data_IF_330237129627
#
_entry.id   IF_330237129627
#
_cell.length_a   1.000
_cell.length_b   1.000
_cell.length_c   1.000
_cell.angle_alpha   90.00
_cell.angle_beta   90.00
_cell.angle_gamma   90.00
#
_symmetry.space_group_name_H-M   'P 1'
#
loop_
_entity.id
_entity.type
_entity.pdbx_description
1 polymer ?
#
# COMPACT_ATOMS: atom_id res chain seq x y z
N UNK A 1 17.44 -3.68 -11.29
CA UNK A 1 16.52 -4.04 -12.03
C UNK A 1 16.52 -2.58 -12.65
N UNK A 2 15.96 -1.97 -11.66
CA UNK A 2 15.54 0.03 -12.02
C UNK A 2 16.77 0.21 -12.94
N UNK A 3 18.02 0.55 -12.51
CA UNK A 3 19.10 0.48 -12.79
C UNK A 3 19.43 0.23 -14.85
N UNK A 4 19.17 -1.10 -14.74
CA UNK A 4 19.27 -1.81 -15.79
C UNK A 4 18.12 -1.60 -17.19
N UNK A 5 16.96 -1.50 -16.57
CA UNK A 5 15.83 -0.69 -17.09
C UNK A 5 16.71 0.52 -17.39
N UNK A 6 16.86 1.97 -16.82
CA UNK A 6 17.32 3.10 -16.67
C UNK A 6 18.44 2.70 -18.18
N UNK A 7 19.00 1.84 -18.51
CA UNK A 7 20.67 1.64 -18.91
C UNK A 7 20.23 0.95 -20.67
N UNK A 8 19.14 0.13 -20.32
CA UNK A 8 18.10 -0.24 -21.47
C UNK A 8 17.16 0.97 -22.79
N UNK A 9 16.91 1.80 -21.44
CA UNK A 9 16.25 2.75 -22.71
C UNK A 9 14.51 2.21 -22.20
N UNK A 10 14.25 0.76 -21.62
CA UNK A 10 12.80 0.59 -22.04
C UNK A 10 11.89 0.89 -21.26
N UNK A 11 10.60 0.98 -21.31
CA UNK A 11 9.70 1.15 -20.79
C UNK A 11 9.28 0.16 -19.76
N UNK A 12 8.81 0.14 -18.63
CA UNK A 12 9.15 -0.45 -17.39
C UNK A 12 7.75 -0.12 -16.49
N UNK A 13 6.72 -1.31 -15.63
CA UNK A 13 6.65 -0.47 -14.61
C UNK A 13 6.22 -1.66 -13.80
N UNK A 14 6.35 -1.48 -12.42
CA UNK A 14 5.60 -2.19 -11.49
C UNK A 14 4.14 -2.25 -11.09
N UNK A 15 3.45 -2.83 -10.98
CA UNK A 15 1.74 -3.56 -11.05
C UNK A 15 1.42 -2.77 -9.37
N UNK A 16 1.77 -1.87 -9.65
CA UNK A 16 1.38 -1.16 -8.18
C UNK A 16 0.08 -0.65 -8.25
N UNK A 17 -1.33 -1.88 -8.46
CA UNK A 17 -2.43 -0.99 -9.10
C UNK A 17 -3.51 -1.10 -8.31
N UNK A 18 -3.30 -0.31 -6.49
CA UNK A 18 -3.77 0.22 -5.92
C UNK A 18 -3.68 1.41 -6.26
N UNK A 19 -2.75 2.21 -6.74
CA UNK A 19 -2.47 3.90 -7.21
C UNK A 19 -3.63 4.26 -8.13
N UNK A 20 -4.47 3.10 -8.61
CA UNK A 20 -5.35 3.34 -9.69
C UNK A 20 -6.98 3.44 -9.10
N UNK A 21 -6.93 2.77 -7.95
CA UNK A 21 -8.43 3.28 -7.42
C UNK A 21 -8.59 4.93 -7.26
N UNK A 22 -9.79 4.75 -7.65
CA UNK A 22 -10.45 6.23 -7.78
C UNK A 22 -10.40 6.96 -6.77
N UNK A 23 -11.04 6.43 -5.48
CA UNK A 23 -10.42 6.47 -3.89
C UNK A 23 -9.33 7.34 -3.37
N UNK A 24 -8.19 6.56 -3.98
CA UNK A 24 -6.77 6.79 -3.70
C UNK A 24 -6.52 7.77 -4.84
N UNK A 25 -6.90 8.02 -6.06
CA UNK A 25 -6.62 9.41 -6.89
C UNK A 25 -7.36 10.79 -6.41
N UNK A 26 -8.39 10.29 -5.85
CA UNK A 26 -9.33 11.76 -5.28
C UNK A 26 -8.37 11.81 -3.76
N UNK A 27 -7.67 10.93 -2.58
CA UNK A 27 -7.32 11.25 -1.96
C UNK A 27 -6.23 12.12 -2.15
N UNK A 28 -5.40 11.66 -3.04
CA UNK A 28 -3.92 12.43 -3.76
C UNK A 28 -4.40 13.63 -3.95
N UNK A 29 -5.24 13.85 -5.11
CA UNK A 29 -5.78 15.15 -5.25
C UNK A 29 -6.01 16.14 -4.15
N UNK A 30 -6.95 15.55 -2.72
CA UNK A 30 -6.74 16.41 -2.01
C UNK A 30 -5.86 16.69 -1.02
N UNK A 31 -5.40 15.57 -0.87
CA UNK A 31 -3.58 15.94 -0.01
C UNK A 31 -2.95 17.36 -1.12
N UNK A 32 -2.22 17.22 -2.43
CA UNK A 32 -2.02 18.08 -3.15
C UNK A 32 -2.76 19.42 -3.16
N UNK A 33 -3.80 19.32 -3.25
CA UNK A 33 -4.77 20.52 -2.93
C UNK A 33 -4.62 21.55 -1.54
N UNK A 34 -3.69 20.56 -0.67
CA UNK A 34 -3.80 21.07 0.61
C UNK A 34 -4.72 20.72 2.28
N UNK A 35 -5.78 20.29 1.65
CA UNK A 35 -6.98 19.98 2.00
C UNK A 35 -6.49 19.28 3.55
N UNK A 36 -5.51 18.35 4.24
CA UNK A 36 -5.62 17.87 5.43
C UNK A 36 -4.45 19.20 6.25
N UNK A 37 -3.79 20.21 5.42
CA UNK A 37 -2.98 20.30 6.26
C UNK A 37 -1.94 20.10 6.37
N UNK A 38 -0.87 20.72 7.58
CA UNK A 38 -0.04 19.35 7.82
C UNK A 38 -0.98 17.98 8.61
N UNK A 39 0.06 17.52 8.44
CA UNK A 39 -0.36 15.68 8.77
C UNK A 39 0.12 15.34 9.45
N UNK A 40 -0.42 15.13 10.95
CA UNK A 40 -0.39 14.78 12.69
C UNK A 40 0.02 13.41 12.48
N UNK A 41 -0.59 12.39 11.60
CA UNK A 41 0.01 10.90 12.11
C UNK A 41 -1.07 10.38 11.04
N UNK A 42 -0.63 9.30 10.76
CA UNK A 42 -1.40 8.22 9.93
C UNK A 42 -1.44 6.95 10.58
N UNK A 43 -2.50 5.61 9.71
CA UNK A 43 -2.71 4.78 10.25
C UNK A 43 -3.35 3.71 9.32
N UNK A 44 -2.59 2.88 9.04
CA UNK A 44 -3.18 1.39 7.56
C UNK A 44 -3.04 0.03 8.72
N UNK A 45 -3.74 -0.89 7.59
CA UNK A 45 -3.81 -2.44 8.08
C UNK A 45 -4.37 -2.86 6.24
N UNK A 46 -3.31 -3.94 6.36
CA UNK A 46 -3.90 -4.72 5.48
C UNK A 46 -4.21 -6.30 5.45
N UNK A 47 -5.27 -6.67 5.83
CA UNK A 47 -5.65 -7.82 6.13
C UNK A 47 -6.15 -8.92 5.19
N UNK A 48 -5.41 -10.16 5.38
CA UNK A 48 -6.04 -11.11 4.63
C UNK A 48 -6.56 -12.75 5.33
N UNK A 49 -7.10 -13.19 5.39
CA UNK A 49 -7.48 -14.44 5.72
C UNK A 49 -7.19 -15.66 5.09
N UNK A 50 -6.20 -15.65 3.96
CA UNK A 50 -6.47 -16.79 3.19
C UNK A 50 -5.43 -17.90 3.71
N UNK A 51 -4.74 -17.42 4.72
CA UNK A 51 -3.32 -18.61 5.40
C UNK A 51 -3.65 -18.94 6.93
N UNK A 52 -4.94 -19.05 6.92
CA UNK A 52 -5.13 -19.56 8.29
C UNK A 52 -5.53 -20.96 8.32
N UNK A 53 -5.85 -21.44 7.30
CA UNK A 53 -5.39 -23.11 7.44
C UNK A 53 -4.50 -23.88 7.86
N UNK A 54 -3.67 -24.31 8.99
CA UNK A 54 -2.35 -25.05 8.71
C UNK A 54 -2.40 -26.19 7.91
N UNK A 55 -3.76 -26.88 7.30
CA UNK A 55 -3.08 -27.77 6.26
C UNK A 55 -3.05 -27.00 4.96
N UNK A 56 -2.91 -25.98 4.85
CA UNK A 56 -2.41 -25.12 3.27
C UNK A 56 -1.16 -25.94 3.27
N UNK A 57 -0.64 -26.41 1.61
CA UNK A 57 0.26 -26.89 1.46
C UNK A 57 1.30 -25.96 1.47
N UNK A 58 3.07 -26.18 1.94
CA UNK A 58 3.70 -25.17 1.60
C UNK A 58 4.57 -25.08 0.66
N UNK A 59 4.67 -23.95 -0.19
CA UNK A 59 4.87 -22.64 -1.62
C UNK A 59 5.98 -22.53 -1.45
N UNK A 60 6.19 -21.97 -2.47
CA UNK A 60 7.34 -20.76 -2.67
C UNK A 60 7.32 -19.55 -1.63
N UNK A 61 6.42 -19.02 -1.58
CA UNK A 61 5.89 -17.64 -0.81
C UNK A 61 6.15 -18.28 0.61
N UNK A 62 6.92 -19.27 0.90
CA UNK A 62 6.38 -19.95 2.78
C UNK A 62 8.29 -19.91 2.58
N UNK A 63 9.10 -20.06 1.48
CA UNK A 63 10.47 -20.22 1.78
C UNK A 63 11.24 -18.52 1.37
N UNK A 64 12.37 -18.00 2.37
CA UNK A 64 12.75 -16.69 2.70
C UNK A 64 13.46 -16.37 1.34
N UNK A 65 14.58 -17.63 0.98
CA UNK A 65 15.07 -17.71 0.30
C UNK A 65 14.49 -16.81 -1.89
N UNK A 66 13.87 -17.72 -1.71
CA UNK A 66 12.52 -17.65 -3.00
C UNK A 66 11.81 -16.20 -2.82
N UNK A 67 10.83 -15.94 -1.39
CA UNK A 67 10.17 -14.82 -1.95
C UNK A 67 10.76 -14.12 -1.05
N UNK A 68 11.84 -13.83 -0.68
CA UNK A 68 12.17 -12.73 0.30
C UNK A 68 11.52 -12.81 1.65
N UNK A 69 10.39 -12.62 1.67
CA UNK A 69 9.69 -12.57 3.00
C UNK A 69 8.03 -12.95 3.08
N UNK A 70 7.47 -12.85 3.80
CA UNK A 70 6.39 -12.87 4.12
C UNK A 70 5.08 -12.21 4.08
N UNK A 71 4.15 -12.15 4.95
CA UNK A 71 2.87 -11.17 4.77
C UNK A 71 3.10 -9.21 4.52
N UNK A 72 5.04 -9.57 5.27
CA UNK A 72 5.31 -7.61 5.04
C UNK A 72 5.84 -7.55 3.67
N UNK A 73 6.30 -8.56 2.81
CA UNK A 73 6.96 -8.66 1.42
C UNK A 73 4.91 -8.41 0.64
N UNK A 74 4.36 -9.58 0.32
CA UNK A 74 3.65 -9.31 -0.26
C UNK A 74 2.23 -8.66 -0.44
N UNK A 75 1.79 -8.27 1.06
CA UNK A 75 0.83 -7.43 1.34
C UNK A 75 1.24 -5.61 1.59
N UNK A 76 2.50 -6.15 2.17
CA UNK A 76 2.88 -4.62 3.11
C UNK A 76 3.51 -4.13 1.65
N UNK A 77 4.15 -4.25 0.58
CA UNK A 77 4.74 -3.82 -0.54
C UNK A 77 3.35 -2.69 -1.01
N UNK A 78 2.27 -3.45 -1.28
CA UNK A 78 1.25 -2.25 -1.74
C UNK A 78 0.50 -1.49 -0.90
N UNK A 79 0.72 -1.62 0.87
CA UNK A 79 0.37 -1.02 1.47
C UNK A 79 1.80 0.46 1.78
N UNK A 80 2.45 -0.46 1.96
CA UNK A 80 3.91 0.91 1.64
C UNK A 80 4.07 1.76 0.49
N UNK A 81 3.52 0.82 -0.79
CA UNK A 81 3.41 1.67 -1.94
C UNK A 81 2.64 3.29 -1.56
N UNK A 82 1.37 2.49 -1.15
CA UNK A 82 0.00 3.55 -1.27
C UNK A 82 0.29 4.70 -0.30
N UNK A 83 1.06 4.61 0.98
CA UNK A 83 1.46 4.92 2.18
C UNK A 83 2.69 6.20 1.17
N UNK A 84 3.63 5.73 0.70
CA UNK A 84 4.30 6.61 -0.22
C UNK A 84 3.79 7.59 -1.05
N UNK A 85 2.87 6.93 -1.72
CA UNK A 85 2.32 7.87 -3.01
C UNK A 85 1.28 8.38 -2.45
N UNK A 86 0.87 8.54 -1.46
CA UNK A 86 0.17 9.15 -0.97
C UNK A 86 0.55 10.25 0.02
N UNK A 87 1.41 10.10 1.01
CA UNK A 87 2.03 11.02 1.83
C UNK A 87 3.67 11.03 2.30
N UNK A 88 4.28 11.19 0.87
CA UNK A 88 5.78 10.62 0.89
C UNK A 88 6.52 9.32 1.17
N UNK A 89 7.95 9.79 1.50
CA UNK A 89 8.96 9.00 1.90
C UNK A 89 8.89 8.45 3.32
N UNK A 90 9.28 7.44 3.63
CA UNK A 90 9.27 6.92 5.25
C UNK A 90 11.16 6.87 5.30
N UNK A 91 11.39 7.50 6.48
CA UNK A 91 12.49 8.11 7.05
C UNK A 91 13.51 6.71 7.85
N UNK A 92 12.08 6.20 8.71
CA UNK A 92 12.35 5.36 10.26
C UNK A 92 11.59 4.26 10.01
N UNK A 93 11.21 3.37 10.08
CA UNK A 93 10.53 2.23 11.27
C UNK A 93 10.93 1.54 11.97
N UNK A 94 10.26 0.94 12.54
CA UNK A 94 10.12 0.14 13.62
C UNK A 94 9.23 -0.96 13.69
N UNK A 95 9.74 -2.61 13.21
CA UNK A 95 9.34 -3.39 12.70
C UNK A 95 9.21 -4.63 14.35
N UNK A 96 7.58 -5.23 14.06
CA UNK A 96 7.75 -7.02 14.77
C UNK A 96 7.03 -7.52 13.53
N UNK A 97 7.65 -8.54 13.34
CA UNK A 97 7.30 -9.69 12.50
C UNK A 97 7.11 -11.41 12.41
N UNK A 98 6.06 -11.59 12.97
CA UNK A 98 5.53 -12.84 13.29
C UNK A 98 5.68 -13.68 12.77
N UNK A 99 5.80 -15.13 13.01
CA UNK A 99 5.32 -16.69 12.05
C UNK A 99 4.68 -17.34 13.18
N UNK A 100 3.30 -17.42 13.00
CA UNK A 100 2.17 -17.98 13.63
C UNK A 100 2.20 -19.61 13.46
N UNK A 101 1.99 -19.95 11.82
CA UNK A 101 1.95 -21.05 11.72
C UNK A 101 3.25 -21.66 11.03
N UNK A 102 4.58 -22.33 11.89
CA UNK A 102 5.70 -22.29 11.51
C UNK A 102 6.10 -23.77 11.10
N UNK A 103 5.49 -24.61 10.67
CA UNK A 103 5.34 -25.80 10.03
C UNK A 103 4.08 -25.83 8.67
N UNK A 104 4.19 -26.65 7.97
CA UNK A 104 2.78 -26.98 6.49
C UNK A 104 3.34 -28.10 5.79
N UNK A 105 2.23 -29.17 6.02
CA UNK A 105 2.28 -30.21 5.00
C UNK A 105 3.01 -29.68 3.72
N UNK A 106 4.29 -30.78 3.20
CA UNK A 106 4.89 -30.72 1.84
C UNK A 106 3.43 -31.02 1.06
N UNK A 107 3.52 -29.85 -0.38
CA UNK A 107 2.80 -30.09 -1.36
C UNK A 107 2.64 -31.14 -2.60
N UNK A 108 4.05 -31.90 -2.05
CA UNK A 108 3.90 -33.57 -3.07
C UNK A 108 3.52 -34.64 -2.19
N UNK A 109 3.68 -34.27 -1.03
CA UNK A 109 3.51 -35.47 0.47
C UNK A 109 2.59 -34.55 1.49
N UNK A 110 1.76 -34.75 1.85
CA UNK A 110 1.14 -33.95 3.05
C UNK A 110 1.09 -34.67 4.50
N UNK A 111 2.01 -35.79 4.37
CA UNK A 111 2.37 -36.80 5.46
C UNK A 111 3.32 -36.19 6.10
N UNK A 112 3.81 -35.30 5.19
CA UNK A 112 5.53 -34.77 6.00
C UNK A 112 5.38 -33.02 5.80
N UNK A 113 6.00 -32.27 6.93
CA UNK A 113 6.05 -30.96 7.65
C UNK A 113 7.28 -30.60 7.44
N UNK A 114 7.33 -29.23 6.70
CA UNK A 114 8.14 -28.26 6.25
C UNK A 114 8.10 -26.95 6.81
N UNK A 115 9.56 -26.64 7.12
CA UNK A 115 9.68 -25.48 7.58
C UNK A 115 8.98 -23.94 6.86
N UNK A 116 8.32 -23.06 7.57
CA UNK A 116 7.61 -21.67 7.16
C UNK A 116 8.74 -20.54 7.80
N UNK A 117 9.60 -20.08 6.45
CA UNK A 117 10.89 -19.49 6.71
C UNK A 117 10.47 -17.79 6.92
N UNK A 118 8.95 -17.20 7.17
CA UNK A 118 8.83 -16.07 6.86
C UNK A 118 7.39 -15.64 7.41
N UNK A 119 7.25 -14.50 7.65
CA UNK A 119 6.25 -14.03 8.53
C UNK A 119 5.02 -14.43 7.91
N UNK A 120 4.07 -14.06 8.80
CA UNK A 120 2.59 -14.01 8.54
C UNK A 120 1.89 -13.02 9.17
N UNK A 121 2.79 -12.15 9.88
CA UNK A 121 1.99 -11.08 10.65
C UNK A 121 3.05 -10.19 10.59
N UNK A 122 2.87 -8.63 10.17
CA UNK A 122 4.13 -7.32 10.65
C UNK A 122 2.99 -6.43 10.95
N UNK A 123 4.15 -5.60 11.99
CA UNK A 123 3.52 -4.61 13.16
C UNK A 123 4.68 -3.30 12.61
N UNK A 124 4.28 -2.23 12.12
CA UNK A 124 5.40 -1.48 11.77
C UNK A 124 4.50 -0.19 12.79
N UNK A 125 5.54 0.58 13.32
CA UNK A 125 5.68 2.13 13.05
C UNK A 125 6.64 2.57 12.62
N UNK A 126 6.21 3.84 11.75
CA UNK A 126 7.45 4.71 11.05
C UNK A 126 7.02 6.21 10.96
N UNK A 127 8.07 6.80 10.27
CA UNK A 127 8.42 8.38 10.13
C UNK A 127 8.33 8.61 9.32
N UNK A 128 7.93 9.38 8.64
CA UNK A 128 8.00 10.25 7.54
C UNK A 128 8.97 10.48 7.00
N UNK A 129 9.22 11.13 5.85
CA UNK A 129 10.46 12.37 5.57
C UNK A 129 10.15 13.80 6.43
N UNK A 130 8.88 14.13 6.22
CA UNK A 130 7.62 15.29 6.80
C UNK A 130 7.73 15.27 8.04
N UNK A 131 7.94 14.24 8.83
CA UNK A 131 8.04 14.19 10.12
C UNK A 131 7.15 13.40 10.51
N UNK A 132 5.49 13.36 10.30
CA UNK A 132 5.00 12.76 10.63
C UNK A 132 5.01 10.96 10.99
N UNK A 133 4.63 10.82 11.98
CA UNK A 133 4.42 8.89 12.43
C UNK A 133 2.92 8.33 12.28
N UNK A 134 3.49 6.50 11.64
CA UNK A 134 2.25 6.52 11.78
C UNK A 134 2.89 5.04 12.06
N UNK A 135 1.40 4.36 12.04
CA UNK A 135 1.77 2.91 12.06
C UNK A 135 1.09 2.16 11.06
N UNK A 136 1.52 0.99 10.74
CA UNK A 136 0.73 -0.55 9.44
C UNK A 136 0.63 -1.60 10.44
N UNK A 137 -0.27 -2.46 9.81
CA UNK A 137 -0.60 -3.75 10.11
C UNK A 137 -0.65 -4.42 9.09
N UNK A 138 -0.27 -5.54 8.97
CA UNK A 138 0.35 -6.48 7.86
C UNK A 138 -0.23 -7.66 8.21
N UNK A 139 -1.43 -8.79 7.35
CA UNK A 139 -1.81 -10.29 8.32
C UNK A 139 -2.13 -10.83 7.14
N UNK A 140 -1.80 -12.07 7.20
CA UNK A 140 -2.23 -13.25 6.14
C UNK A 140 -3.27 -14.11 7.11
N UNK A 141 -3.57 -13.90 8.05
CA UNK A 141 -4.26 -14.40 9.45
C UNK A 141 -5.46 -13.57 10.17
N UNK A 142 -5.74 -13.04 9.61
CA UNK A 142 -6.67 -11.87 10.08
C UNK A 142 -8.45 -12.09 9.92
N UNK A 143 -8.79 -13.58 11.06
CA UNK A 143 -9.74 -14.20 10.75
C UNK A 143 -11.14 -12.97 10.59
N UNK A 144 -11.85 -13.59 9.41
CA UNK A 144 -12.91 -12.57 8.98
C UNK A 144 -12.85 -11.95 7.87
N UNK A 145 -11.39 -11.27 7.78
CA UNK A 145 -11.23 -10.07 6.67
C UNK A 145 -10.70 -11.17 5.67
N UNK A 146 -11.42 -10.68 4.69
CA UNK A 146 -11.45 -10.88 3.05
C UNK A 146 -10.18 -10.49 2.27
N UNK A 147 -10.03 -8.86 2.13
CA UNK A 147 -9.33 -8.24 1.46
C UNK A 147 -9.18 -6.87 1.86
N UNK A 148 -9.23 -6.57 3.27
CA UNK A 148 -9.37 -5.72 3.82
C UNK A 148 -8.12 -4.54 4.16
N UNK A 149 -8.32 -3.57 3.00
CA UNK A 149 -7.20 -2.33 3.24
C UNK A 149 -7.97 -1.03 3.82
N UNK A 150 -7.06 -0.71 4.59
CA UNK A 150 -7.43 0.63 5.20
C UNK A 150 -6.11 1.58 5.54
N UNK A 151 -6.61 2.68 5.23
CA UNK A 151 -5.52 3.86 5.54
C UNK A 151 -6.51 5.30 5.88
N UNK A 152 -6.14 5.57 7.41
CA UNK A 152 -6.57 6.99 7.79
C UNK A 152 -5.78 8.14 7.87
N UNK A 153 -5.74 9.02 7.72
CA UNK A 153 -4.72 10.33 7.46
C UNK A 153 -5.49 11.70 8.38
N UNK A 154 -4.69 11.86 9.43
CA UNK A 154 -5.29 12.98 10.37
C UNK A 154 -4.31 14.00 9.86
N UNK A 155 -4.91 15.31 10.10
CA UNK A 155 -3.84 15.90 9.32
C UNK A 155 -4.99 17.45 10.21
N UNK A 156 -3.78 18.51 10.03
CA UNK A 156 -4.46 20.14 10.52
C UNK A 156 -5.79 20.44 10.27
N UNK A 157 -6.25 20.45 9.15
CA UNK A 157 -7.23 20.61 8.44
C UNK A 157 -8.61 20.14 7.95
N UNK A 158 -8.22 18.82 8.23
CA UNK A 158 -8.94 17.34 7.54
C UNK A 158 -8.11 15.71 7.82
N UNK A 159 -9.17 15.67 8.04
CA UNK A 159 -8.77 13.53 7.72
C UNK A 159 -9.30 13.09 6.24
N UNK A 160 -8.80 12.09 5.93
CA UNK A 160 -9.18 11.33 4.97
C UNK A 160 -8.96 9.55 5.44
N UNK A 161 -10.26 8.94 5.13
CA UNK A 161 -10.35 7.77 5.15
C UNK A 161 -10.70 7.01 3.99
N UNK A 162 -9.52 6.25 3.67
CA UNK A 162 -10.26 4.99 2.46
C UNK A 162 -9.88 3.61 2.97
N UNK A 163 -10.91 3.01 1.80
CA UNK A 163 -11.32 1.79 2.24
C UNK A 163 -10.72 1.08 0.71
N UNK A 164 -10.13 -0.10 0.58
CA UNK A 164 -10.19 -1.01 -0.69
C UNK A 164 -11.15 -1.61 -0.56
N UNK A 165 -11.96 -2.34 0.11
CA UNK A 165 -13.18 -2.77 0.33
C UNK A 165 -14.36 -1.69 0.07
N UNK A 166 -14.34 -0.43 -0.30
CA UNK A 166 -15.08 0.09 -0.48
C UNK A 166 -14.76 1.71 -1.39
N UNK A 167 -13.88 0.84 -2.49
CA UNK A 167 -13.18 1.46 -3.66
C UNK A 167 -13.77 2.91 -4.16
N UNK A 168 -14.66 3.11 -4.30
CA UNK A 168 -15.70 4.13 -4.84
C UNK A 168 -16.05 5.24 -4.22
N UNK A 169 -15.39 5.21 -2.96
CA UNK A 169 -16.04 6.63 -1.62
C UNK A 169 -14.75 6.83 -0.74
N UNK A 170 -14.77 7.70 -0.49
CA UNK A 170 -13.49 8.51 0.32
C UNK A 170 -14.42 9.30 0.89
N UNK A 171 -13.69 8.97 2.48
CA UNK A 171 -14.50 9.53 3.66
C UNK A 171 -13.55 10.82 3.90
N UNK A 172 -13.98 11.89 4.22
CA UNK A 172 -12.86 13.09 4.37
C UNK A 172 -14.07 13.71 5.97
N UNK A 173 -13.17 14.75 6.82
CA UNK A 173 -13.60 15.45 7.26
C UNK A 173 -12.77 16.39 7.12
N UNK A 174 -13.75 17.54 7.13
CA UNK A 174 -13.31 19.19 6.57
C UNK A 174 -13.37 19.99 8.35
N UNK A 175 -12.50 20.63 8.78
CA UNK A 175 -12.25 20.65 10.32
C UNK A 175 -12.68 22.67 9.60
N UNK A 176 -12.73 22.80 8.49
CA UNK A 176 -13.57 24.40 8.12
C UNK A 176 -14.94 24.57 7.89
N UNK A 177 -15.77 23.04 8.24
CA UNK A 177 -16.87 22.85 8.06
C UNK A 177 -17.82 23.33 9.29
N UNK A 178 -18.25 24.47 8.73
CA UNK A 178 -19.61 25.20 9.68
C UNK A 178 -20.29 24.08 10.68
N UNK A 179 -20.63 24.58 11.65
CA UNK A 179 -21.61 24.07 12.85
C UNK A 179 -22.80 24.56 12.87
N UNK A 180 -23.09 25.36 12.10
CA UNK A 180 -24.42 25.94 12.08
C UNK A 180 -25.19 25.94 10.53
N UNK A 181 -26.44 25.60 10.76
CA UNK A 181 -27.53 25.83 11.67
C UNK A 181 -27.16 24.15 12.83
N UNK A 182 -27.59 24.05 13.89
CA UNK A 182 -27.25 22.80 14.85
C UNK A 182 -26.38 21.73 14.01
N UNK A 183 -24.84 21.26 14.30
CA UNK A 183 -24.45 20.54 13.53
C UNK A 183 -23.74 20.86 12.13
N UNK A 184 -24.52 21.73 11.25
CA UNK A 184 -24.12 22.14 10.40
C UNK A 184 -24.00 21.29 9.24
N UNK A 185 -22.57 20.80 8.67
CA UNK A 185 -21.49 20.13 7.95
C UNK A 185 -20.69 19.12 8.80
N UNK A 186 -20.81 19.22 10.53
CA UNK A 186 -19.30 18.93 11.06
C UNK A 186 -19.84 16.97 10.79
N UNK A 187 -18.30 16.60 10.58
CA UNK A 187 -18.73 15.15 10.75
C UNK A 187 -17.86 14.60 9.01
N UNK A 188 -17.76 13.39 9.50
CA UNK A 188 -17.28 12.75 7.95
C UNK A 188 -18.61 12.65 7.11
N UNK A 189 -18.01 13.40 5.58
CA UNK A 189 -18.46 13.69 4.76
C UNK A 189 -17.75 12.08 3.38
N UNK A 190 -19.20 11.41 2.87
CA UNK A 190 -18.49 10.15 1.93
C UNK A 190 -18.62 11.19 0.84
N UNK A 191 -17.80 10.92 -0.19
CA UNK A 191 -17.70 11.43 -1.50
C UNK A 191 -17.14 10.19 -2.68
N UNK A 192 -18.37 10.19 -3.21
CA UNK A 192 -18.05 9.76 -4.45
C UNK A 192 -17.13 10.12 -5.64
N UNK A 193 -16.26 9.08 -5.79
CA UNK A 193 -15.34 8.95 -6.82
C UNK A 193 -15.01 8.61 -7.75
N UNK A 194 -16.21 7.64 -8.42
CA UNK A 194 -16.25 6.94 -9.36
C UNK A 194 -16.46 7.26 -10.84
N UNK A 195 -15.96 9.00 -11.18
CA UNK A 195 -16.16 9.88 -12.28
C UNK A 195 -15.25 10.64 -12.45
N UNK A 196 -14.21 11.20 -11.42
CA UNK A 196 -13.80 12.20 -11.07
C UNK A 196 -12.29 12.19 -11.67
N UNK A 197 -11.75 10.97 -12.17
CA UNK A 197 -10.37 11.10 -13.29
C UNK A 197 -10.90 11.56 -14.80
N UNK A 198 -9.64 12.23 -15.25
CA UNK A 198 -9.29 12.37 -16.35
C UNK A 198 -8.67 11.01 -16.86
N UNK A 199 -9.02 10.58 -17.74
CA UNK A 199 -7.74 9.71 -18.33
C UNK A 199 -8.42 8.62 -17.59
N UNK A 200 -8.84 7.87 -16.73
CA UNK A 200 -9.37 7.01 -16.32
C UNK A 200 -10.44 6.19 -17.49
N UNK A 201 -10.00 5.06 -17.46
CA UNK A 201 -10.72 3.78 -17.81
C UNK A 201 -12.00 3.74 -17.46
N UNK A 202 -13.05 4.69 -16.61
CA UNK A 202 -14.03 3.92 -15.90
C UNK A 202 -15.04 4.37 -16.75
N UNK A 203 -15.60 3.62 -17.18
CA UNK A 203 -17.34 3.78 -17.15
C UNK A 203 -17.66 4.27 -16.43
N UNK A 204 -19.06 5.08 -16.40
CA UNK A 204 -20.01 6.07 -15.82
C UNK A 204 -20.03 5.54 -14.39
N UNK A 205 -20.54 6.25 -13.60
CA UNK A 205 -21.08 6.60 -12.33
C UNK A 205 -21.78 4.81 -11.85
N UNK A 206 -22.60 4.00 -12.79
CA UNK A 206 -23.30 2.81 -12.56
C UNK A 206 -22.84 1.71 -12.78
N UNK A 207 -21.37 1.62 -12.97
CA UNK A 207 -20.46 0.55 -12.96
C UNK A 207 -19.64 0.54 -11.67
N UNK A 208 -19.57 -0.12 -10.68
CA UNK A 208 -18.99 -0.41 -8.95
C UNK A 208 -17.32 -0.41 -9.75
N UNK A 209 -16.52 0.14 -9.45
CA UNK A 209 -14.69 -0.45 -9.22
C UNK A 209 -14.92 -1.88 -8.83
N UNK A 210 -14.13 -2.73 -9.22
CA UNK A 210 -13.80 -3.78 -8.99
C UNK A 210 -12.05 -3.53 -8.64
N UNK A 211 -11.74 -4.80 -7.84
CA UNK A 211 -10.47 -5.30 -7.90
C UNK A 211 -9.93 -5.31 -9.30
N UNK A 212 -10.44 -5.84 -10.15
CA UNK A 212 -9.60 -6.41 -11.86
C UNK A 212 -9.72 -4.78 -12.30
N UNK A 213 -10.40 -3.92 -12.14
CA UNK A 213 -10.66 -2.81 -12.86
C UNK A 213 -9.67 -1.85 -12.33
N UNK A 214 -8.79 -2.06 -11.22
CA UNK A 214 -7.79 -1.25 -10.95
C UNK A 214 -6.68 -1.60 -11.74
N UNK A 215 -6.65 -3.12 -11.63
CA UNK A 215 -5.39 -3.79 -12.66
C UNK A 215 -5.60 -2.88 -14.16
N UNK A 216 -6.66 -3.29 -14.73
CA UNK A 216 -7.28 -3.06 -16.30
C UNK A 216 -6.40 -1.52 -16.73
N UNK A 217 -7.14 -0.44 -15.72
CA UNK A 217 -6.55 0.76 -15.34
C UNK A 217 -5.09 0.85 -15.21
N UNK A 218 -4.39 0.25 -14.67
CA UNK A 218 -2.72 -0.01 -14.41
C UNK A 218 -2.16 -0.56 -15.64
N UNK A 219 -3.01 -1.26 -16.73
CA UNK A 219 -2.12 -1.94 -17.80
C UNK A 219 -2.43 -0.60 -18.88
N UNK A 220 -3.77 0.15 -18.67
CA UNK A 220 -4.45 1.10 -19.89
C UNK A 220 -3.26 2.04 -19.38
N UNK A 221 -2.62 2.76 -18.47
CA UNK A 221 -1.67 3.73 -18.26
C UNK A 221 -0.47 3.06 -18.67
N UNK A 222 -0.09 2.17 -18.52
CA UNK A 222 1.18 1.54 -19.12
C UNK A 222 1.54 1.89 -20.14
N UNK A 223 0.08 1.04 -21.40
CA UNK A 223 0.49 1.18 -22.76
C UNK A 223 0.35 2.79 -23.28
N UNK A 224 -0.85 3.64 -22.45
CA UNK A 224 -0.30 4.92 -22.78
C UNK A 224 0.68 5.80 -22.95
N UNK A 225 1.67 5.08 -21.60
CA UNK A 225 2.86 5.99 -20.97
C UNK A 225 3.77 5.37 -22.74
N UNK A 226 3.51 3.98 -23.09
CA UNK A 226 4.20 3.78 -24.68
C UNK A 226 4.43 4.76 -25.13
N UNK A 227 2.72 5.04 -25.81
CA UNK A 227 2.25 4.99 -27.03
C UNK A 227 2.89 6.93 -26.60
N UNK A 228 2.66 7.65 -25.39
CA UNK A 228 2.68 9.36 -25.54
C UNK A 228 4.86 9.17 -25.04
N UNK A 229 5.13 8.51 -25.33
CA UNK A 229 6.83 7.92 -25.08
C UNK A 229 7.03 8.40 -23.84
N UNK A 230 6.16 8.65 -22.38
CA UNK A 230 6.94 9.05 -21.49
C UNK A 230 7.35 8.04 -20.86
N UNK A 231 7.66 8.51 -19.38
CA UNK A 231 7.92 7.03 -18.24
C UNK A 231 6.76 6.35 -17.89
N UNK A 232 6.48 5.22 -17.47
CA UNK A 232 5.72 4.71 -17.04
C UNK A 232 5.55 5.35 -15.43
N UNK A 233 4.13 5.15 -14.75
CA UNK A 233 4.32 5.12 -13.60
C UNK A 233 3.36 4.08 -12.78
N UNK A 234 3.87 3.43 -11.84
CA UNK A 234 4.61 3.95 -10.93
C UNK A 234 5.62 2.70 -11.72
N UNK A 235 7.09 3.40 -11.51
CA UNK A 235 8.28 2.56 -12.34
C UNK A 235 9.13 1.73 -11.32
N UNK A 236 10.00 0.98 -11.62
CA UNK A 236 11.37 0.54 -10.80
C UNK A 236 11.91 1.19 -10.05
N UNK A 237 11.63 2.36 -9.96
CA UNK A 237 12.21 3.45 -8.98
C UNK A 237 11.59 3.59 -7.71
N UNK A 238 10.20 3.48 -7.92
CA UNK A 238 9.12 3.28 -6.98
C UNK A 238 9.04 1.81 -6.38
N UNK A 239 9.71 0.97 -7.05
CA UNK A 239 9.35 -0.65 -6.41
C UNK A 239 10.59 -0.55 -5.36
N UNK A 240 12.22 -0.19 -5.80
CA UNK A 240 13.29 0.07 -5.06
C UNK A 240 13.01 0.90 -3.87
N UNK A 241 12.45 1.88 -3.69
CA UNK A 241 11.82 2.65 -2.95
C UNK A 241 10.92 2.05 -2.05
N UNK A 242 9.67 1.64 -1.99
CA UNK A 242 9.35 0.31 -1.49
C UNK A 242 10.67 -1.23 -0.76
N UNK A 243 11.38 -1.56 -1.97
CA UNK A 243 12.04 -2.33 -0.98
C UNK A 243 13.15 -1.87 -0.12
N UNK A 244 13.69 -0.80 -0.15
CA UNK A 244 14.13 0.03 0.90
C UNK A 244 13.52 0.05 2.51
N UNK A 245 12.08 0.04 2.77
CA UNK A 245 11.30 -0.30 3.62
C UNK A 245 11.24 -1.34 3.93
N UNK A 246 10.89 -2.13 3.46
CA UNK A 246 11.27 -3.71 3.76
C UNK A 246 12.13 -4.29 4.59
N UNK A 247 13.27 -4.14 3.59
CA UNK A 247 14.78 -4.25 4.07
C UNK A 247 15.10 -3.66 5.73
N UNK A 248 14.54 -2.37 5.81
CA UNK A 248 14.74 -1.70 6.74
C UNK A 248 13.52 -2.11 7.99
N UNK A 249 12.62 -2.74 7.54
CA UNK A 249 11.44 -3.57 8.93
C UNK A 249 12.35 -4.85 9.12
N UNK A 250 13.12 -5.71 8.09
CA UNK A 250 13.31 -6.48 8.24
C UNK A 250 14.56 -6.51 9.51
N UNK A 251 15.98 -5.50 9.32
CA UNK A 251 16.65 -5.49 9.89
C UNK A 251 16.01 -5.11 11.33
N UNK A 252 15.27 -4.21 11.56
CA UNK A 252 14.90 -3.48 13.13
C UNK A 252 13.94 -4.00 13.76
N UNK A 253 13.27 -5.27 12.85
CA UNK A 253 12.73 -6.46 13.33
C UNK A 253 13.64 -7.51 14.19
N UNK A 254 14.67 -7.84 13.43
CA UNK A 254 15.86 -8.66 13.66
C UNK A 254 16.72 -7.54 15.06
N UNK A 255 17.15 -6.74 15.01
CA UNK A 255 17.88 -6.20 16.15
C UNK A 255 16.90 -5.16 17.08
N UNK A 256 15.80 -5.31 17.19
CA UNK A 256 15.06 -5.13 17.95
C UNK A 256 14.84 -3.55 18.39
N UNK A 257 15.41 -2.38 17.31
CA UNK A 257 15.09 -1.22 16.99
C UNK A 257 14.99 -0.72 16.04
N UNK A 258 14.87 1.28 16.15
CA UNK A 258 14.69 1.93 14.75
C UNK A 258 15.27 1.57 13.80
N UNK A 259 15.31 1.72 12.84
CA UNK A 259 15.93 1.35 11.22
C UNK A 259 15.84 2.81 10.43
N UNK A 260 16.68 3.19 10.06
CA UNK A 260 16.98 4.08 8.67
C UNK A 260 16.44 3.66 8.04
N UNK A 261 15.90 3.70 6.84
CA UNK A 261 15.75 3.62 5.67
C UNK A 261 16.29 3.97 4.71
N UNK A 262 17.43 3.43 4.21
CA UNK A 262 18.53 3.79 3.01
C UNK A 262 17.68 4.01 1.78
N UNK A 263 18.67 5.14 1.31
CA UNK A 263 18.35 6.14 0.30
C UNK A 263 18.65 5.34 -1.20
N UNK A 264 18.94 4.75 -1.81
CA UNK A 264 19.70 4.47 -3.00
C UNK A 264 19.77 5.53 -3.90
N UNK A 265 21.12 5.70 -4.67
CA UNK A 265 21.10 7.28 -5.29
C UNK A 265 20.63 6.91 -6.57
N UNK A 266 19.57 7.23 -6.96
CA UNK A 266 18.43 7.43 -8.11
C UNK A 266 18.31 8.65 -8.59
N UNK A 267 17.82 8.61 -9.72
CA UNK A 267 17.49 9.34 -10.38
C UNK A 267 16.76 10.77 -10.08
N UNK A 268 17.02 11.70 -8.99
CA UNK A 268 16.69 12.93 -8.59
C UNK A 268 14.93 13.21 -9.72
N UNK A 269 13.85 13.23 -9.18
CA UNK A 269 12.77 13.64 -9.61
C UNK A 269 12.93 15.02 -10.16
N UNK A 270 12.87 14.83 -11.27
CA UNK A 270 12.46 15.79 -12.33
C UNK A 270 11.26 16.08 -12.38
#
# INVERSE_FOLDING_TARGET
MAAAVDAAGVKAQVTFNFRFVPAVLRARQLLDEGFAGRVFSFRSWYFRSSYISPQRPLTWRFSREVSGGGALFDLGSHLLDLIRFLLGDVDQVRAMLETRIPERPLAGDPSRMGKVEVDDLAFLHMRLAGDAPGTAEISRLATGATNDFELEIFGESGAIRLSLTDPNWLHIYDVRAGDKPLGGRRGYTRLETIQRFDGALAPDWTQPMSFVRSHAECQYQFLKAIWEDRRPRPDFWDGVRVQEILEAAQVSARENRWADVARSAGVERK
#
